data_IF_936670770790
#
_entry.id   IF_936670770790
#
_cell.length_a   1.000
_cell.length_b   1.000
_cell.length_c   1.000
_cell.angle_alpha   90.00
_cell.angle_beta   90.00
_cell.angle_gamma   90.00
#
_symmetry.space_group_name_H-M   'P 1'
#
loop_
_entity.id
_entity.type
_entity.pdbx_description
1 polymer ?
#
# COMPACT_ATOMS: atom_id res chain seq x y z
N UNK A 1 -6.45 -2.39 1.32
CA UNK A 1 -6.28 -0.83 1.51
C UNK A 1 -5.69 -0.29 0.58
N UNK A 2 -5.52 1.00 0.48
CA UNK A 2 -5.37 1.96 -0.43
C UNK A 2 -3.61 2.05 0.10
N UNK A 3 -2.85 2.28 -1.09
CA UNK A 3 -0.97 1.86 -0.42
C UNK A 3 -0.63 3.25 -1.58
N UNK A 4 -0.57 4.65 -1.60
CA UNK A 4 0.04 5.39 -2.99
C UNK A 4 1.14 4.91 -3.22
N UNK A 5 2.40 4.83 -2.13
CA UNK A 5 3.83 4.26 -2.23
C UNK A 5 3.71 3.17 -3.24
N UNK A 6 3.12 2.38 -2.96
CA UNK A 6 2.65 0.93 -3.84
C UNK A 6 2.07 1.21 -5.14
N UNK A 7 1.39 1.71 -5.17
CA UNK A 7 0.30 1.90 -6.68
C UNK A 7 -0.84 3.44 -6.33
N UNK A 8 -0.15 4.09 -7.56
CA UNK A 8 -0.73 5.59 -7.39
C UNK A 8 -2.20 5.70 -8.25
N UNK A 9 -2.13 4.18 -8.64
CA UNK A 9 -3.14 4.50 -9.99
C UNK A 9 -4.01 3.01 -10.30
N UNK A 10 -5.32 2.78 -10.29
CA UNK A 10 -5.73 1.87 -10.83
C UNK A 10 -7.06 1.66 -12.32
N UNK A 11 -6.78 0.53 -12.76
CA UNK A 11 -7.70 0.55 -14.06
C UNK A 11 -8.54 -0.32 -13.52
N UNK A 12 -10.12 0.16 -13.87
CA UNK A 12 -10.59 -1.76 -13.88
C UNK A 12 -11.22 -1.06 -14.81
N UNK A 13 -11.65 -2.95 -15.70
CA UNK A 13 -12.94 -3.00 -16.65
C UNK A 13 -13.97 -3.77 -15.72
N UNK A 14 -15.01 -3.14 -15.78
CA UNK A 14 -16.01 -3.49 -15.51
C UNK A 14 -17.14 -3.84 -16.39
N UNK A 15 -17.56 -5.24 -16.57
CA UNK A 15 -18.70 -5.76 -17.18
C UNK A 15 -19.74 -5.85 -16.52
N UNK A 16 -20.84 -5.37 -16.91
CA UNK A 16 -22.65 -5.24 -17.12
C UNK A 16 -22.71 -6.69 -17.16
N UNK A 17 -23.96 -7.50 -16.48
CA UNK A 17 -24.57 -8.85 -17.15
C UNK A 17 -26.04 -8.34 -17.09
N UNK A 18 -27.05 -9.44 -17.32
CA UNK A 18 -28.79 -9.42 -16.95
C UNK A 18 -28.64 -10.25 -15.98
N UNK A 19 -29.35 -10.44 -15.17
CA UNK A 19 -30.19 -11.21 -13.80
C UNK A 19 -30.80 -12.25 -15.25
N UNK A 20 -31.31 -12.17 -15.84
CA UNK A 20 -31.59 -12.93 -16.59
C UNK A 20 -30.58 -13.66 -18.14
N UNK A 21 -30.38 -14.43 -18.29
CA UNK A 21 -29.53 -15.07 -19.27
C UNK A 21 -30.46 -14.62 -21.06
N UNK A 22 -29.07 -14.59 -21.55
CA UNK A 22 -28.93 -14.04 -22.93
C UNK A 22 -30.22 -15.13 -23.58
N UNK A 23 -30.64 -14.45 -24.54
CA UNK A 23 -31.86 -15.43 -25.89
C UNK A 23 -29.91 -15.43 -26.57
N UNK A 24 -30.01 -17.29 -26.77
CA UNK A 24 -29.32 -17.99 -27.46
C UNK A 24 -28.78 -17.26 -29.08
N UNK A 25 -27.31 -17.39 -29.34
CA UNK A 25 -26.42 -16.48 -30.09
C UNK A 25 -26.48 -14.80 -29.74
N UNK A 26 -26.79 -14.50 -29.02
CA UNK A 26 -26.63 -13.00 -28.43
C UNK A 26 -25.28 -13.18 -27.95
N UNK A 27 -24.28 -12.01 -27.60
CA UNK A 27 -23.06 -11.77 -26.69
C UNK A 27 -22.96 -10.79 -26.12
N UNK A 28 -22.71 -10.44 -25.09
CA UNK A 28 -22.51 -8.84 -24.63
C UNK A 28 -21.19 -8.44 -25.47
N UNK A 29 -21.88 -6.71 -25.86
CA UNK A 29 -20.81 -5.90 -26.47
C UNK A 29 -20.29 -5.55 -25.53
N UNK A 30 -19.41 -3.98 -26.56
CA UNK A 30 -18.69 -3.20 -25.50
C UNK A 30 -19.54 -1.99 -24.52
N UNK A 31 -20.96 -2.08 -25.22
CA UNK A 31 -21.46 -1.08 -24.12
C UNK A 31 -22.04 -1.53 -22.93
N UNK A 32 -22.13 -3.13 -22.51
CA UNK A 32 -21.60 -3.96 -21.56
C UNK A 32 -20.40 -3.70 -20.50
N UNK A 33 -19.80 -2.88 -21.11
CA UNK A 33 -18.36 -2.41 -20.31
C UNK A 33 -17.86 -1.28 -20.10
N UNK A 34 -17.52 -0.54 -18.60
CA UNK A 34 -17.07 0.03 -19.06
C UNK A 34 -15.56 0.55 -18.11
N UNK A 35 -14.63 1.47 -18.84
CA UNK A 35 -13.08 1.72 -18.11
C UNK A 35 -13.77 2.58 -16.83
N UNK A 36 -12.70 2.06 -15.76
CA UNK A 36 -12.79 3.37 -14.51
C UNK A 36 -11.28 3.04 -14.14
N UNK A 37 -10.96 4.66 -14.33
CA UNK A 37 -9.63 4.76 -13.88
C UNK A 37 -9.45 5.69 -12.32
N UNK A 38 -9.10 5.40 -11.61
CA UNK A 38 -8.84 5.38 -9.79
C UNK A 38 -7.34 5.94 -9.85
N UNK A 39 -7.72 7.13 -8.73
CA UNK A 39 -6.65 8.05 -8.72
C UNK A 39 -6.27 7.47 -7.13
N UNK A 40 -5.34 6.88 -6.87
CA UNK A 40 -5.03 7.03 -4.97
C UNK A 40 -4.26 8.60 -4.57
N UNK A 41 -5.07 8.91 -3.51
CA UNK A 41 -4.40 10.52 -3.20
C UNK A 41 -3.73 10.15 -2.42
N UNK A 42 -2.52 10.78 -2.26
CA UNK A 42 -1.26 11.19 -1.63
C UNK A 42 -1.79 11.31 -0.02
N UNK A 43 -1.26 10.59 1.10
CA UNK A 43 -1.63 11.42 2.36
C UNK A 43 0.21 11.13 3.15
N UNK A 44 0.85 11.91 3.74
CA UNK A 44 1.74 12.36 4.14
C UNK A 44 1.80 10.57 5.53
N UNK A 45 2.51 9.67 5.40
CA UNK A 45 2.95 8.57 6.17
C UNK A 45 4.21 9.13 7.24
N UNK A 46 4.37 8.52 8.52
CA UNK A 46 5.32 8.53 9.37
C UNK A 46 6.35 7.27 9.21
N UNK A 47 7.72 8.10 9.60
CA UNK A 47 9.00 7.38 9.89
C UNK A 47 8.34 5.83 10.60
N UNK A 48 8.81 4.61 10.01
CA UNK A 48 8.29 3.27 10.43
C UNK A 48 9.71 2.45 10.66
N UNK A 49 9.68 2.20 12.27
CA UNK A 49 11.33 1.17 12.28
C UNK A 49 11.02 -0.36 11.79
N UNK A 50 12.25 -0.59 11.06
CA UNK A 50 12.77 -2.20 10.98
C UNK A 50 13.83 -2.39 11.66
N UNK A 51 13.72 -3.70 12.55
CA UNK A 51 12.18 -3.99 13.01
C UNK A 51 11.51 -3.65 14.06
N UNK A 52 10.39 -3.64 14.06
CA UNK A 52 9.66 -3.28 14.66
C UNK A 52 8.46 -4.45 15.22
N UNK A 53 8.57 -5.37 16.61
CA UNK A 53 9.74 -4.52 18.03
C UNK A 53 10.82 -5.65 17.57
N UNK A 54 12.20 -4.65 18.15
CA UNK A 54 13.41 -4.88 17.93
C UNK A 54 13.60 -5.66 18.91
N UNK A 55 13.45 -6.68 19.39
CA UNK A 55 14.37 -7.68 20.27
C UNK A 55 15.78 -7.64 20.78
N UNK A 56 16.30 -7.38 21.82
CA UNK A 56 17.63 -7.08 22.09
C UNK A 56 17.98 -7.98 23.40
N UNK A 57 18.87 -9.62 23.28
CA UNK A 57 19.63 -9.92 24.49
C UNK A 57 20.72 -9.68 24.82
N UNK A 58 20.72 -9.67 25.55
CA UNK A 58 22.60 -8.78 26.44
C UNK A 58 22.61 -9.80 27.86
N UNK A 59 24.14 -9.41 28.36
CA UNK A 59 24.07 -10.47 29.61
C UNK A 59 24.04 -9.11 30.49
N UNK A 60 23.66 -9.52 32.02
CA UNK A 60 23.52 -8.16 33.41
C UNK A 60 24.43 -7.79 33.33
N UNK A 61 26.08 -8.28 32.97
CA UNK A 61 26.91 -7.84 33.16
C UNK A 61 27.77 -7.14 32.32
N UNK A 62 27.03 -6.41 31.54
CA UNK A 62 27.87 -5.38 30.71
C UNK A 62 28.35 -4.06 30.70
N UNK A 63 29.59 -3.50 30.93
CA UNK A 63 30.20 -2.24 31.41
C UNK A 63 28.95 -1.39 30.77
N UNK A 64 29.17 -0.23 31.61
CA UNK A 64 28.52 1.14 31.52
C UNK A 64 29.00 1.85 30.44
N UNK A 65 28.26 2.01 29.67
CA UNK A 65 28.43 2.73 28.02
C UNK A 65 28.67 2.02 26.98
N UNK A 66 28.18 0.33 27.08
CA UNK A 66 28.01 -0.73 26.16
C UNK A 66 26.78 -0.15 24.91
N UNK A 67 27.47 -0.44 23.88
CA UNK A 67 26.36 -0.28 22.88
C UNK A 67 25.72 -1.57 23.08
N UNK A 68 24.01 -1.11 23.01
CA UNK A 68 23.11 -1.96 23.32
C UNK A 68 22.64 -2.59 21.40
N UNK A 69 22.00 -1.40 20.93
CA UNK A 69 21.30 -1.65 19.77
C UNK A 69 21.52 -0.28 18.93
N UNK A 70 21.22 -0.62 17.91
CA UNK A 70 20.60 0.37 16.72
C UNK A 70 19.70 0.66 16.48
N UNK A 71 19.10 1.64 16.29
CA UNK A 71 17.42 1.37 15.47
C UNK A 71 17.40 2.79 14.48
N UNK A 72 16.82 1.76 13.13
CA UNK A 72 16.55 2.46 12.31
C UNK A 72 15.33 2.91 11.97
N UNK A 73 14.89 4.31 11.64
CA UNK A 73 13.42 4.44 10.59
C UNK A 73 13.26 5.09 9.64
N UNK A 74 12.51 4.72 8.63
CA UNK A 74 12.39 4.63 6.88
C UNK A 74 11.15 5.49 6.77
N UNK A 75 10.76 6.53 6.26
CA UNK A 75 9.53 6.95 5.89
C UNK A 75 9.86 6.48 4.53
N UNK A 76 8.67 6.19 4.51
CA UNK A 76 8.27 5.14 3.12
C UNK A 76 7.52 6.57 2.12
N UNK A 77 7.89 8.06 2.06
CA UNK A 77 7.14 8.97 1.42
C UNK A 77 8.04 9.02 0.40
N UNK A 78 8.06 8.85 -0.57
CA UNK A 78 8.72 9.00 -1.69
C UNK A 78 9.20 10.36 -2.45
N UNK A 79 7.58 11.11 -2.38
CA UNK A 79 7.49 12.26 -3.67
C UNK A 79 6.97 13.57 -2.99
N UNK A 80 6.20 13.22 -2.00
CA UNK A 80 6.33 14.07 -0.62
C UNK A 80 7.30 14.98 -0.18
N UNK A 81 7.45 16.21 -0.22
CA UNK A 81 8.70 17.25 0.24
C UNK A 81 7.95 17.46 1.30
N UNK A 82 8.39 16.97 2.60
CA UNK A 82 8.06 16.83 4.18
C UNK A 82 8.61 18.13 4.65
N UNK A 83 7.40 18.91 5.36
CA UNK A 83 7.29 20.10 6.02
C UNK A 83 7.90 19.84 8.01
N UNK A 84 9.08 20.43 8.27
CA UNK A 84 9.17 20.25 9.48
C UNK A 84 7.98 21.43 10.52
#
# INVERSE_FOLDING_TARGET
PLDYESAMFHTLLIKVENEDPLVPDVVYGPSSTATVYITVMDVNEGPVFFPDPLVVIRRENIPVGSFVAMLNATDPDYLQTQSI
#
